data_IF_735008986053
#
_entry.id   IF_735008986053
#
_cell.length_a   1.000
_cell.length_b   1.000
_cell.length_c   1.000
_cell.angle_alpha   90.00
_cell.angle_beta   90.00
_cell.angle_gamma   90.00
#
_symmetry.space_group_name_H-M   'P 1'
#
loop_
_entity.id
_entity.type
_entity.pdbx_description
1 polymer ?
#
# COMPACT_ATOMS: atom_id res chain seq x y z
N UNK A 1 -24.33 -7.29 4.96
CA UNK A 1 -24.03 -6.31 5.85
C UNK A 1 -22.76 -6.41 4.54
N UNK A 2 -22.20 -5.26 3.94
CA UNK A 2 -21.47 -5.23 3.03
C UNK A 2 -19.99 -5.00 3.86
N UNK A 3 -18.86 -6.11 3.56
CA UNK A 3 -18.39 -5.46 4.05
C UNK A 3 -17.14 -4.93 3.96
N UNK A 4 -16.38 -3.85 4.85
CA UNK A 4 -15.34 -2.53 4.46
C UNK A 4 -13.87 -3.18 5.03
N UNK A 5 -12.72 -2.75 4.27
CA UNK A 5 -11.67 -3.39 4.66
C UNK A 5 -10.19 -1.78 4.88
N UNK A 6 -10.11 -1.97 5.80
CA UNK A 6 -8.86 -1.04 5.76
C UNK A 6 -7.72 -1.83 5.30
N UNK A 7 -7.11 -0.92 4.18
CA UNK A 7 -5.68 -0.77 3.47
C UNK A 7 -4.32 -0.86 3.78
N UNK A 8 -3.31 -0.89 4.28
CA UNK A 8 -2.59 0.37 4.70
C UNK A 8 -1.32 -0.79 3.64
N UNK A 9 -0.06 -0.12 3.75
CA UNK A 9 0.50 -0.15 2.44
C UNK A 9 2.20 0.56 3.27
N UNK A 10 3.20 0.65 2.99
CA UNK A 10 4.51 1.14 2.97
C UNK A 10 4.96 1.57 1.55
N UNK A 11 5.50 2.80 1.37
CA UNK A 11 5.97 2.83 -0.06
C UNK A 11 6.76 4.08 -0.20
N UNK A 12 7.87 4.29 -0.68
CA UNK A 12 9.01 5.33 -1.21
C UNK A 12 8.31 7.13 -1.70
N UNK A 13 8.77 7.90 -1.18
CA UNK A 13 7.65 9.06 -1.33
C UNK A 13 7.54 9.40 -2.08
N UNK A 14 8.42 9.22 -3.98
CA UNK A 14 8.13 9.17 -4.91
C UNK A 14 7.72 8.64 -5.70
N UNK A 15 7.30 7.51 -5.22
CA UNK A 15 6.29 6.37 -5.82
C UNK A 15 5.03 6.22 -5.36
N UNK A 16 4.67 6.95 -4.25
CA UNK A 16 3.13 7.35 -3.45
C UNK A 16 2.27 7.39 -4.23
N UNK A 17 2.11 8.35 -4.98
CA UNK A 17 0.90 8.82 -5.55
C UNK A 17 0.45 8.41 -7.02
N UNK A 18 1.32 7.69 -7.62
CA UNK A 18 1.30 6.42 -8.74
C UNK A 18 0.39 5.23 -7.84
N UNK A 19 1.02 4.92 -6.61
CA UNK A 19 0.31 3.48 -6.46
C UNK A 19 -0.87 4.03 -5.78
N UNK A 20 -1.22 5.03 -4.89
CA UNK A 20 -2.68 5.76 -4.56
C UNK A 20 -3.43 5.45 -5.79
N UNK A 21 -2.98 6.53 -7.17
CA UNK A 21 -4.02 6.63 -7.91
C UNK A 21 -3.78 5.00 -8.79
N UNK A 22 -3.30 4.09 -9.32
CA UNK A 22 -3.48 2.73 -9.14
C UNK A 22 -4.75 2.27 -8.98
N UNK A 23 -4.58 2.33 -6.80
CA UNK A 23 -5.75 1.70 -6.25
C UNK A 23 -7.31 2.37 -6.62
N UNK A 24 -7.02 3.64 -6.47
CA UNK A 24 -8.21 4.46 -6.81
C UNK A 24 -8.74 4.23 -8.01
N UNK A 25 -7.90 3.92 -9.10
CA UNK A 25 -8.65 3.45 -10.46
C UNK A 25 -9.40 1.79 -10.20
N UNK A 26 -8.68 1.27 -9.47
CA UNK A 26 -9.56 -0.23 -8.80
C UNK A 26 -10.54 0.00 -8.13
N UNK A 27 -10.79 0.83 -7.50
CA UNK A 27 -12.21 1.36 -6.62
C UNK A 27 -11.61 1.26 -5.04
N UNK A 28 -10.66 1.27 -4.63
CA UNK A 28 -10.40 1.60 -3.15
C UNK A 28 -10.10 3.42 -3.19
N UNK A 29 -10.70 3.23 -1.74
CA UNK A 29 -10.56 5.16 -1.39
C UNK A 29 -11.96 5.59 -1.63
N UNK A 30 -13.22 4.68 -1.84
CA UNK A 30 -14.70 5.11 -2.25
C UNK A 30 -15.65 4.88 -0.97
N UNK A 31 -16.20 6.21 -0.69
CA UNK A 31 -16.46 6.36 0.91
C UNK A 31 -17.64 7.12 0.40
N UNK A 32 -19.01 6.75 0.41
CA UNK A 32 -20.42 7.08 0.00
C UNK A 32 -20.30 8.43 -1.63
N UNK A 33 -20.12 9.59 -1.75
CA UNK A 33 -19.77 10.23 -3.04
C UNK A 33 -18.74 10.78 -2.66
N UNK A 34 -17.92 10.36 -2.11
CA UNK A 34 -16.37 10.86 -2.15
C UNK A 34 -15.62 9.43 -2.71
N UNK A 35 -14.60 9.95 -3.48
CA UNK A 35 -13.47 8.96 -4.03
C UNK A 35 -12.06 9.37 -3.70
N UNK A 36 -11.08 8.64 -3.79
CA UNK A 36 -9.50 8.83 -3.77
C UNK A 36 -9.38 9.21 -2.23
N UNK A 37 -10.22 8.74 -1.32
CA UNK A 37 -10.14 8.94 -0.07
C UNK A 37 -8.56 8.12 0.39
N UNK A 38 -7.60 8.73 1.64
CA UNK A 38 -6.86 8.53 2.08
C UNK A 38 -6.05 8.92 2.70
N UNK A 39 -5.46 7.96 4.03
CA UNK A 39 -4.65 9.07 5.14
C UNK A 39 -3.04 8.44 4.40
N UNK A 40 -1.94 9.43 4.46
CA UNK A 40 -0.96 9.06 4.66
C UNK A 40 0.05 9.61 5.68
N UNK A 41 0.87 8.94 5.99
CA UNK A 41 2.21 9.68 7.08
C UNK A 41 3.53 9.02 7.06
N UNK A 42 3.93 10.09 7.22
CA UNK A 42 5.77 10.08 6.51
C UNK A 42 6.29 9.02 7.88
N UNK A 43 7.50 8.36 7.44
CA UNK A 43 8.29 7.24 8.51
C UNK A 43 9.36 7.11 7.73
N UNK A 44 9.96 6.14 8.92
CA UNK A 44 11.20 5.67 8.21
C UNK A 44 10.87 3.66 8.12
N UNK A 45 10.97 3.09 6.84
CA UNK A 45 11.63 1.97 6.61
C UNK A 45 12.43 1.34 6.62
N UNK A 46 12.69 0.50 7.06
CA UNK A 46 14.26 -0.22 7.65
C UNK A 46 13.95 -2.21 6.92
N UNK A 47 15.52 -2.35 6.10
CA UNK A 47 15.25 -3.53 5.75
C UNK A 47 16.58 -4.18 5.17
N UNK A 48 16.78 -5.71 5.23
CA UNK A 48 17.91 -5.92 5.14
C UNK A 48 17.74 -6.90 3.82
N UNK A 49 18.31 -6.89 2.39
CA UNK A 49 18.15 -8.00 1.49
C UNK A 49 19.07 -8.73 2.00
N UNK A 50 18.35 -10.09 1.69
CA UNK A 50 19.07 -11.60 1.66
C UNK A 50 18.90 -12.64 0.68
N UNK A 51 20.05 -13.51 0.64
CA UNK A 51 20.21 -14.25 0.16
C UNK A 51 20.06 -14.26 -1.68
N UNK A 52 18.49 -14.32 -2.34
CA UNK A 52 17.97 -14.01 -3.53
C UNK A 52 17.35 -12.82 -3.91
N UNK A 53 17.58 -11.85 -2.67
CA UNK A 53 16.71 -10.76 -3.22
C UNK A 53 17.12 -9.90 -4.07
N UNK A 54 16.17 -9.10 -4.94
CA UNK A 54 16.65 -8.45 -6.27
C UNK A 54 16.20 -7.14 -5.89
N UNK A 55 16.21 -6.49 -4.21
CA UNK A 55 15.82 -5.11 -3.88
C UNK A 55 16.03 -3.99 -5.26
N UNK A 56 14.74 -3.14 -5.21
CA UNK A 56 14.66 -1.84 -5.74
C UNK A 56 15.84 -0.75 -5.38
N UNK A 57 15.80 -0.58 -4.45
CA UNK A 57 16.94 -0.16 -3.61
C UNK A 57 17.74 -1.02 -2.50
N UNK A 58 18.93 -0.15 -2.53
CA UNK A 58 19.76 -0.74 -1.35
C UNK A 58 20.82 -2.28 -2.05
N UNK A 59 21.70 -2.44 -0.80
CA UNK A 59 23.13 -3.76 -1.17
C UNK A 59 22.54 -4.78 -0.80
N UNK A 60 22.76 -6.00 -0.99
CA UNK A 60 23.05 -7.09 -0.01
C UNK A 60 23.22 -7.18 0.74
N UNK A 61 22.91 -8.03 2.32
CA UNK A 61 23.35 -7.71 3.60
C UNK A 61 23.63 -6.73 4.44
N UNK A 62 23.62 -5.46 3.77
CA UNK A 62 23.26 -3.98 4.03
C UNK A 62 21.94 -3.93 4.90
N UNK A 63 22.03 -2.93 6.06
CA UNK A 63 20.76 -2.51 6.47
C UNK A 63 20.81 -0.88 5.69
N UNK A 64 19.47 -1.32 5.46
CA UNK A 64 18.75 0.14 4.48
C UNK A 64 18.02 0.60 5.50
N UNK A 65 17.75 1.82 5.69
CA UNK A 65 16.70 2.84 6.13
C UNK A 65 15.94 3.91 4.93
N UNK A 66 15.36 4.39 4.81
CA UNK A 66 14.40 4.74 3.59
C UNK A 66 13.41 5.46 3.76
N UNK A 67 12.98 6.97 3.67
CA UNK A 67 11.67 7.22 4.19
C UNK A 67 10.79 7.22 3.36
N UNK A 68 9.55 6.50 4.10
CA UNK A 68 8.37 5.76 3.28
C UNK A 68 7.19 6.56 3.84
N UNK A 69 5.94 6.26 3.15
CA UNK A 69 5.00 6.67 3.55
C UNK A 69 4.34 5.87 4.14
N UNK A 70 3.46 5.61 5.06
CA UNK A 70 2.77 4.71 5.74
C UNK A 70 1.66 5.11 4.85
N UNK A 71 0.54 4.44 3.91
CA UNK A 71 -0.70 4.19 3.83
C UNK A 71 -1.85 3.82 3.53
N UNK A 72 -2.71 4.15 4.33
CA UNK A 72 -4.62 3.84 4.95
C UNK A 72 -5.49 4.29 4.18
N UNK A 73 -6.68 3.21 3.70
CA UNK A 73 -7.48 3.58 2.65
C UNK A 73 -8.18 2.68 3.12
N UNK A 74 -9.88 3.02 3.06
CA UNK A 74 -11.08 2.16 3.12
C UNK A 74 -10.98 1.35 1.90
N UNK A 75 -11.48 -0.01 1.52
CA UNK A 75 -11.66 -0.62 0.22
C UNK A 75 -13.44 -1.62 1.04
N UNK A 76 -14.63 -1.50 -0.19
CA UNK A 76 -14.90 -2.55 -0.50
C UNK A 76 -14.90 -3.75 -0.46
N UNK A 77 -15.42 -4.78 -0.25
CA UNK A 77 -14.97 -6.30 -0.29
C UNK A 77 -14.90 -6.85 -1.62
N UNK A 78 -15.78 -5.95 -2.26
CA UNK A 78 -16.10 -5.95 -3.76
C UNK A 78 -14.51 -5.58 -4.80
N UNK A 79 -14.08 -5.00 -4.09
CA UNK A 79 -12.80 -4.26 -4.91
C UNK A 79 -11.75 -4.28 -4.11
N UNK A 80 -11.68 -5.44 -3.19
CA UNK A 80 -10.03 -5.97 -2.28
C UNK A 80 -9.25 -6.06 -3.41
N UNK A 81 -9.77 -7.51 -3.76
CA UNK A 81 -8.90 -8.38 -4.78
C UNK A 81 -7.95 -7.03 -5.72
N UNK A 82 -9.08 -6.45 -6.34
CA UNK A 82 -8.68 -5.71 -7.79
C UNK A 82 -7.40 -5.11 -7.09
N UNK A 83 -8.37 -3.89 -5.85
CA UNK A 83 -7.32 -3.29 -5.18
C UNK A 83 -5.82 -3.40 -5.09
N UNK A 84 -5.82 -4.75 -4.43
CA UNK A 84 -4.19 -4.75 -3.98
C UNK A 84 -3.39 -5.41 -5.03
N UNK A 85 -4.33 -5.67 -6.41
CA UNK A 85 -3.65 -6.28 -7.92
C UNK A 85 -3.35 -5.24 -8.09
N UNK A 86 -3.60 -4.12 -8.29
CA UNK A 86 -3.15 -2.65 -8.55
C UNK A 86 -2.20 -2.00 -7.63
N UNK A 87 -2.55 -1.86 -6.55
CA UNK A 87 -1.15 -1.74 -5.37
C UNK A 87 0.15 -2.44 -5.64
N UNK A 88 -0.07 -3.49 -5.78
CA UNK A 88 1.18 -4.25 -5.75
C UNK A 88 2.12 -4.34 -7.33
N UNK A 89 1.18 -4.11 -8.69
CA UNK A 89 1.53 -3.70 -9.70
C UNK A 89 2.39 -2.26 -10.31
N UNK A 90 1.91 -1.07 -9.47
CA UNK A 90 1.89 -0.30 -9.61
C UNK A 90 3.40 -0.05 -8.52
N UNK A 91 3.60 -0.59 -7.58
CA UNK A 91 3.98 -0.64 -6.61
C UNK A 91 6.10 -0.87 -6.71
N UNK A 92 7.26 -0.20 -6.50
CA UNK A 92 8.58 -0.21 -7.02
C UNK A 92 8.92 -1.90 -6.16
N UNK A 93 8.38 -2.30 -5.27
CA UNK A 93 9.17 -3.57 -4.54
C UNK A 93 8.49 -3.99 -5.30
N UNK A 94 9.38 -5.53 -4.96
CA UNK A 94 9.33 -6.78 -5.30
C UNK A 94 8.10 -7.22 -5.18
N UNK A 95 8.42 -7.49 -3.63
CA UNK A 95 7.56 -7.63 -2.33
C UNK A 95 7.24 -6.74 -1.52
N UNK A 96 6.06 -6.60 -1.66
CA UNK A 96 5.08 -5.02 -1.25
C UNK A 96 4.70 -5.46 0.74
N UNK A 97 5.10 -4.85 1.37
CA UNK A 97 4.79 -4.83 2.90
C UNK A 97 3.20 -3.78 2.40
N UNK A 98 2.32 -4.99 3.20
CA UNK A 98 0.88 -4.18 3.55
C UNK A 98 -0.30 -5.19 4.22
N UNK A 99 -0.87 -4.37 4.78
CA UNK A 99 -2.36 -5.22 5.67
C UNK A 99 -3.11 -4.87 5.13
N UNK A 100 -4.04 -5.81 5.73
CA UNK A 100 -5.56 -5.50 5.59
C UNK A 100 -6.60 -6.26 6.60
N UNK A 101 -7.20 -4.92 7.37
CA UNK A 101 -7.93 -5.47 8.47
C UNK A 101 -9.42 -5.37 8.17
N UNK A 102 -10.17 -6.39 8.64
CA UNK A 102 -12.01 -6.36 8.41
C UNK A 102 -12.51 -5.32 9.76
N UNK A 103 -12.87 -4.03 8.67
CA UNK A 103 -14.24 -2.87 9.68
C UNK A 103 -14.57 -3.66 10.17
N UNK A 104 -15.15 -3.38 11.41
CA UNK A 104 -16.59 -3.62 11.90
C UNK A 104 -17.68 -2.13 11.78
N UNK A 105 -18.91 -2.25 11.33
CA UNK A 105 -19.48 -1.60 11.63
C UNK A 105 -20.29 -1.85 13.06
N UNK A 106 -20.45 -0.38 13.79
CA UNK A 106 -21.33 -0.71 15.06
C UNK A 106 -22.49 -0.06 15.13
#
# INVERSE_FOLDING_TARGET
>A
MTKNYQIIFYVPLEYCEAVKEAMFQAGAGQIGDYEACSFQMEGEGQFRPRGNANPFLGEKGKLEKVAEYKVEMLCMAEKLEESIKAMKKAHPYEEVAFGVFEMVEV
#
